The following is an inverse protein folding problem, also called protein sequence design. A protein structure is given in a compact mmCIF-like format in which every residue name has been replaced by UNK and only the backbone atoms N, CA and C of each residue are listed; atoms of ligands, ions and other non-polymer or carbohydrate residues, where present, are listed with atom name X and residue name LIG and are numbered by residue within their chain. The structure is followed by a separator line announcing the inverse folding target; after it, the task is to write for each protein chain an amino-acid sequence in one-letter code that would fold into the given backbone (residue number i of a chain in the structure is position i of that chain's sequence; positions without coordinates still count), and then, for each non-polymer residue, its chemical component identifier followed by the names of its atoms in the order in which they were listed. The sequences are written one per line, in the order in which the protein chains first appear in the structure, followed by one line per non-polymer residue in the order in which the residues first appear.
data_IF_293496255793
#
_entry.id   IF_293496255793
#
_cell.length_a   1.000
_cell.length_b   1.000
_cell.length_c   1.000
_cell.angle_alpha   90.00
_cell.angle_beta   90.00
_cell.angle_gamma   90.00
#
_symmetry.space_group_name_H-M   'P 1'
#
loop_
_entity.id
_entity.type
_entity.pdbx_description
1 polymer ?
#
# COMPACT_ATOMS: atom_id res chain seq x y z
N UNK A 1 -8.67 23.21 29.68
CA UNK A 1 -7.02 23.95 28.99
C UNK A 1 -6.82 22.71 28.32
N UNK A 2 -7.12 22.12 27.05
CA UNK A 2 -7.23 21.09 26.59
C UNK A 2 -5.94 21.34 25.96
N UNK A 3 -5.16 20.32 26.28
CA UNK A 3 -3.40 19.65 25.76
C UNK A 3 -4.14 19.25 24.24
N UNK A 4 -4.38 19.70 23.25
CA UNK A 4 -4.37 19.59 21.89
C UNK A 4 -2.98 18.33 21.68
N UNK A 5 -3.11 17.15 21.82
CA UNK A 5 -1.68 16.66 21.41
C UNK A 5 -2.03 16.28 19.82
N UNK A 6 -1.46 16.28 18.67
CA UNK A 6 -1.33 16.11 17.84
C UNK A 6 -1.78 14.60 17.59
N UNK A 7 -2.66 14.30 16.49
CA UNK A 7 -2.94 12.83 16.82
C UNK A 7 -1.16 12.39 16.14
N UNK A 8 -0.76 10.91 16.67
CA UNK A 8 0.61 10.58 16.14
C UNK A 8 -0.14 10.20 14.52
N UNK A 9 0.73 11.19 13.52
CA UNK A 9 0.63 11.12 12.26
C UNK A 9 1.23 9.64 11.94
N UNK A 10 0.23 9.04 11.95
CA UNK A 10 0.92 7.21 11.42
C UNK A 10 1.31 7.16 10.10
N UNK A 11 2.33 7.28 10.33
CA UNK A 11 3.74 7.34 9.59
C UNK A 11 3.88 5.50 9.42
N UNK A 12 3.00 4.77 8.90
CA UNK A 12 2.97 3.41 9.61
C UNK A 12 3.25 2.86 7.77
N UNK A 13 3.56 3.64 7.27
CA UNK A 13 3.57 4.09 6.06
C UNK A 13 4.10 2.41 4.51
N UNK A 14 4.15 1.10 5.72
CA UNK A 14 3.98 -0.07 4.60
C UNK A 14 3.21 -0.86 5.57
N UNK A 15 1.82 -0.72 5.94
CA UNK A 15 1.16 -1.28 6.65
C UNK A 15 0.13 -2.67 5.67
N UNK A 16 0.13 -2.24 4.39
CA UNK A 16 -0.64 -2.65 3.32
C UNK A 16 0.62 -3.54 2.12
N UNK A 17 -0.02 -3.93 1.99
CA UNK A 17 0.47 -5.00 0.26
C UNK A 17 0.24 -3.87 -0.79
N UNK A 18 -0.87 -3.10 -0.82
CA UNK A 18 -0.53 -1.91 -1.69
C UNK A 18 0.33 -0.89 -1.44
N UNK A 19 0.51 -0.38 -0.28
CA UNK A 19 1.38 0.67 0.03
C UNK A 19 2.47 0.22 0.10
N UNK A 20 3.12 -1.05 0.13
CA UNK A 20 4.45 -2.03 -0.12
C UNK A 20 5.01 -1.84 -1.72
N UNK A 21 3.78 -2.22 -2.52
CA UNK A 21 3.58 -2.26 -3.89
C UNK A 21 3.94 -0.94 -4.51
N UNK A 22 3.76 0.75 -3.92
CA UNK A 22 3.56 1.53 -4.45
C UNK A 22 4.77 2.18 -4.31
N UNK A 23 5.47 1.29 -3.09
CA UNK A 23 7.02 1.62 -2.92
C UNK A 23 8.26 1.21 -3.69
N UNK A 24 7.21 -0.05 -4.12
CA UNK A 24 8.15 -0.52 -5.35
C UNK A 24 8.06 -0.10 -6.79
N UNK A 25 6.93 0.17 -6.50
CA UNK A 25 6.29 0.78 -8.04
C UNK A 25 7.83 1.98 -8.63
N UNK A 26 7.59 2.91 -7.28
CA UNK A 26 8.33 4.19 -7.50
C UNK A 26 9.50 4.30 -6.92
N UNK A 27 10.20 3.07 -6.59
CA UNK A 27 11.54 3.19 -6.94
C UNK A 27 12.47 3.17 -8.29
N UNK A 28 13.55 4.06 -8.07
CA UNK A 28 14.02 4.46 -9.73
C UNK A 28 14.70 3.35 -10.33
N UNK A 29 15.86 2.69 -9.52
CA UNK A 29 16.68 1.57 -9.41
C UNK A 29 15.59 0.05 -9.66
N UNK A 30 16.16 -0.46 -11.30
CA UNK A 30 15.27 -2.03 -11.30
C UNK A 30 15.67 -2.86 -10.00
N UNK A 31 17.43 -2.87 -9.83
CA UNK A 31 17.60 -3.58 -8.85
C UNK A 31 17.20 -3.25 -7.20
N UNK A 32 17.05 -2.05 -7.40
CA UNK A 32 15.99 -1.74 -5.54
C UNK A 32 14.94 -2.35 -5.87
N UNK A 33 13.87 -2.58 -6.89
CA UNK A 33 12.75 -2.71 -7.14
C UNK A 33 12.49 -3.68 -7.01
N UNK A 34 13.48 -5.40 -7.56
CA UNK A 34 13.76 -6.54 -7.47
C UNK A 34 13.89 -6.61 -5.31
N UNK A 35 14.87 -6.12 -5.15
CA UNK A 35 15.23 -6.35 -3.66
C UNK A 35 13.59 -6.27 -2.73
N UNK A 36 13.42 -4.97 -3.24
CA UNK A 36 12.26 -4.83 -2.25
C UNK A 36 10.90 -5.00 -2.39
N UNK A 37 10.98 -5.77 -3.91
CA UNK A 37 9.53 -6.86 -4.38
C UNK A 37 9.87 -8.66 -3.33
N UNK A 38 11.08 -8.82 -3.65
CA UNK A 38 11.62 -10.09 -2.52
C UNK A 38 11.03 -9.15 -0.86
N UNK A 39 11.73 -8.45 -0.63
CA UNK A 39 11.60 -8.45 0.54
C UNK A 39 10.18 -8.14 1.10
N UNK A 40 9.25 -7.77 -0.05
CA UNK A 40 8.15 -7.51 0.50
C UNK A 40 7.36 -8.72 0.30
N UNK A 41 7.58 -9.97 -0.89
CA UNK A 41 6.82 -11.17 -0.69
C UNK A 41 7.04 -11.80 0.93
N UNK A 42 8.49 -11.93 1.11
CA UNK A 42 8.72 -12.66 2.38
C UNK A 42 7.91 -11.94 3.30
N UNK A 43 7.56 -10.66 3.97
CA UNK A 43 6.86 -10.18 4.55
C UNK A 43 5.56 -10.69 4.75
N UNK A 44 4.56 -10.65 3.47
CA UNK A 44 3.21 -10.96 3.08
C UNK A 44 3.82 -12.58 3.27
N UNK A 45 4.06 -13.45 3.00
CA UNK A 45 4.05 -14.88 3.09
C UNK A 45 4.28 -15.28 4.73
N UNK A 46 5.37 -14.26 5.07
CA UNK A 46 5.27 -14.71 7.10
C UNK A 46 4.13 -13.69 7.91
N UNK A 47 3.06 -13.47 7.33
CA UNK A 47 1.70 -12.84 7.37
C UNK A 47 2.15 -11.31 8.34
N UNK A 48 3.63 -10.71 7.96
CA UNK A 48 3.81 -9.36 9.01
C UNK A 48 2.86 -8.30 8.04
N UNK A 49 2.90 -8.22 6.50
CA UNK A 49 1.85 -7.56 6.00
C UNK A 49 0.69 -8.31 6.01
N UNK A 50 -0.16 -7.93 7.14
CA UNK A 50 -1.84 -8.82 7.82
C UNK A 50 -2.57 -8.41 6.52
N UNK A 51 -2.87 -7.31 6.20
CA UNK A 51 -3.71 -6.20 5.27
C UNK A 51 -3.11 -6.34 3.93
N UNK A 52 -4.01 -6.65 3.10
CA UNK A 52 -3.74 -6.73 1.69
C UNK A 52 -3.81 -5.26 0.92
N UNK A 53 -4.68 -4.37 1.11
CA UNK A 53 -5.09 -2.87 1.46
C UNK A 53 -5.74 -2.48 2.86
N UNK A 54 -6.08 -0.87 2.57
CA UNK A 54 -6.72 -0.03 3.89
C UNK A 54 -8.27 0.17 3.42
N UNK A 55 -9.00 -0.61 4.30
CA UNK A 55 -10.18 -0.61 3.57
C UNK A 55 -11.39 0.73 4.10
N UNK A 56 -10.47 1.67 4.46
CA UNK A 56 -10.46 3.13 5.23
C UNK A 56 -10.44 4.01 3.76
N UNK A 57 -9.21 3.70 3.20
CA UNK A 57 -9.11 4.39 2.16
C UNK A 57 -10.07 3.87 0.53
N UNK A 58 -11.14 4.75 0.55
CA UNK A 58 -12.13 4.81 -0.56
C UNK A 58 -11.43 5.14 -1.67
N UNK A 59 -11.08 3.90 -2.73
CA UNK A 59 -10.68 3.76 -3.34
C UNK A 59 -11.30 4.21 -5.03
N UNK A 60 -12.01 5.79 -5.49
CA UNK A 60 -12.87 5.46 -6.59
C UNK A 60 -13.13 4.76 -7.62
N UNK A 61 -14.05 3.93 -7.64
CA UNK A 61 -13.87 2.80 -8.59
C UNK A 61 -14.40 3.48 -9.73
N UNK A 62 -13.25 3.59 -11.13
CA UNK A 62 -13.50 4.25 -11.78
C UNK A 62 -14.62 3.93 -13.19
N UNK A 63 -15.58 4.90 -13.55
CA UNK A 63 -16.43 4.62 -14.33
C UNK A 63 -15.77 3.94 -15.48
N UNK A 64 -15.55 2.87 -15.48
CA UNK A 64 -14.76 1.88 -16.41
C UNK A 64 -16.53 1.30 -17.12
N UNK A 65 -17.03 2.00 -18.48
CA UNK A 65 -17.99 1.25 -18.95
C UNK A 65 -17.74 -0.16 -18.42
N UNK A 66 -18.77 -1.14 -18.29
CA UNK A 66 -18.49 -2.59 -18.78
C UNK A 66 -18.49 -2.88 -19.68
N UNK A 67 -17.12 -3.67 -20.16
CA UNK A 67 -16.76 -3.80 -21.64
C UNK A 67 -18.02 -3.78 -22.56
N UNK A 68 -17.81 -2.84 -23.15
CA UNK A 68 -19.50 -2.44 -24.02
C UNK A 68 -19.59 -4.21 -25.41
N UNK A 69 -20.64 -4.97 -24.62
CA UNK A 69 -20.31 -6.50 -25.42
C UNK A 69 -20.82 -6.20 -26.64
N UNK A 70 -20.12 -6.85 -27.37
CA UNK A 70 -20.21 -7.13 -28.70
C UNK A 70 -20.94 -8.64 -28.74
#
# INVERSE_FOLDING_TARGET
MEASAPPPSSSSGDRTLVEAALRILNAEDPWVKASLGEATAKQWFDGLISRPYDPSVNLPVPERPARLSN
#
